data_IF_350560290665
#
_entry.id   IF_350560290665
#
_cell.length_a   1.000
_cell.length_b   1.000
_cell.length_c   1.000
_cell.angle_alpha   90.00
_cell.angle_beta   90.00
_cell.angle_gamma   90.00
#
_symmetry.space_group_name_H-M   'P 1'
#
loop_
_entity.id
_entity.type
_entity.pdbx_description
1 polymer ?
#
# COMPACT_ATOMS: atom_id res chain seq x y z
N UNK A 1 3.66 17.17 9.13
CA UNK A 1 3.54 15.86 8.94
C UNK A 1 4.51 15.13 9.58
N UNK A 2 3.78 13.99 10.16
CA UNK A 2 5.12 13.02 10.76
C UNK A 2 5.10 12.28 9.38
N UNK A 3 6.49 11.74 9.78
CA UNK A 3 7.51 11.15 8.88
C UNK A 3 7.53 9.84 9.20
N UNK A 4 6.88 9.10 8.65
CA UNK A 4 7.44 7.48 9.41
C UNK A 4 8.28 6.81 8.56
N UNK A 5 9.20 5.94 9.01
CA UNK A 5 10.20 5.15 8.33
C UNK A 5 9.99 3.78 9.05
N UNK A 6 11.19 2.60 8.24
CA UNK A 6 11.07 1.63 8.32
C UNK A 6 11.69 0.81 10.32
N UNK A 7 10.75 0.63 10.75
CA UNK A 7 11.56 0.41 12.69
C UNK A 7 11.04 1.81 13.52
N UNK A 8 10.38 2.72 12.72
CA UNK A 8 9.91 4.17 14.02
C UNK A 8 9.13 3.02 14.62
N UNK A 9 9.44 4.11 16.32
CA UNK A 9 8.34 4.03 17.27
C UNK A 9 7.78 5.33 17.76
N UNK A 10 6.37 4.82 17.75
CA UNK A 10 5.70 6.41 18.20
C UNK A 10 4.56 5.81 19.27
N UNK A 11 4.39 7.39 19.68
CA UNK A 11 3.04 6.88 21.11
C UNK A 11 1.68 7.73 19.99
N UNK A 12 0.65 6.86 20.36
CA UNK A 12 -0.82 7.06 20.09
C UNK A 12 -1.83 7.02 20.99
N UNK A 13 -2.54 7.66 21.68
CA UNK A 13 -3.72 7.05 22.62
C UNK A 13 -3.13 6.53 23.93
N UNK A 14 -2.11 6.88 24.26
CA UNK A 14 -0.90 6.62 25.19
C UNK A 14 -0.29 5.48 25.27
N UNK A 15 -0.19 4.30 24.19
CA UNK A 15 0.03 3.56 23.95
C UNK A 15 1.47 3.62 22.79
N UNK A 16 2.72 2.59 22.93
CA UNK A 16 3.53 3.03 22.27
C UNK A 16 3.14 1.41 20.81
N UNK A 17 3.96 2.06 19.56
CA UNK A 17 3.56 1.53 18.09
C UNK A 17 4.67 1.43 17.68
N UNK A 18 5.68 0.34 16.94
CA UNK A 18 6.00 0.01 15.78
C UNK A 18 5.83 0.30 14.42
N UNK A 19 5.94 0.99 13.56
CA UNK A 19 5.67 0.97 12.02
C UNK A 19 6.93 -0.16 11.68
N UNK A 20 6.60 -0.55 10.67
CA UNK A 20 7.17 -1.34 9.37
C UNK A 20 6.78 -1.09 8.14
N UNK A 21 7.83 -0.61 7.44
CA UNK A 21 7.54 -0.55 5.95
C UNK A 21 8.52 -0.88 5.16
N UNK A 22 7.98 -1.94 4.60
CA UNK A 22 9.21 -3.10 3.59
C UNK A 22 8.29 -3.15 2.16
N UNK A 23 9.29 -3.88 1.57
CA UNK A 23 9.08 -3.75 0.27
C UNK A 23 7.75 -4.77 0.06
N UNK A 24 7.04 -4.76 -0.68
CA UNK A 24 5.66 -5.84 -1.11
C UNK A 24 6.35 -6.59 -2.35
N UNK A 25 6.45 -7.81 -1.69
CA UNK A 25 6.58 -8.71 -3.09
C UNK A 25 5.55 -9.71 -3.32
N UNK A 26 4.47 -9.60 -2.98
CA UNK A 26 3.03 -10.05 -2.73
C UNK A 26 2.22 -9.37 -4.14
N UNK A 27 2.38 -7.90 -3.91
CA UNK A 27 1.63 -7.19 -5.02
C UNK A 27 2.08 -7.20 -6.49
N UNK A 28 1.38 -7.21 -7.72
CA UNK A 28 1.81 -7.76 -9.13
C UNK A 28 2.73 -6.42 -9.94
N UNK A 29 2.54 -6.61 -10.76
CA UNK A 29 3.11 -5.09 -11.55
C UNK A 29 1.62 -4.16 -11.50
N UNK A 30 2.11 -3.04 -11.48
CA UNK A 30 1.02 -2.19 -11.60
C UNK A 30 -0.25 -2.15 -13.08
N UNK A 31 0.48 -2.88 -14.16
CA UNK A 31 -0.91 -2.73 -14.84
C UNK A 31 -1.15 -4.16 -15.13
N UNK A 32 -0.72 -5.11 -14.40
CA UNK A 32 -1.74 -6.23 -13.53
C UNK A 32 -3.00 -6.11 -12.48
N UNK A 33 -2.29 -5.32 -11.39
CA UNK A 33 -2.96 -5.21 -10.22
C UNK A 33 -3.92 -3.80 -10.61
N UNK A 34 -4.00 -2.93 -11.10
CA UNK A 34 -4.66 -1.75 -11.47
C UNK A 34 -5.27 -1.82 -13.16
N UNK A 35 -6.59 -2.03 -13.03
CA UNK A 35 -6.98 -0.65 -14.18
C UNK A 35 -6.55 0.65 -14.27
N UNK A 36 -6.72 0.47 -15.48
CA UNK A 36 -6.61 2.80 -16.25
C UNK A 36 -5.03 2.22 -16.90
N UNK A 37 -4.23 1.69 -17.04
CA UNK A 37 -2.71 1.73 -17.73
C UNK A 37 -3.12 1.32 -19.28
N UNK A 38 -2.20 1.62 -19.89
CA UNK A 38 -1.77 1.19 -21.13
C UNK A 38 -1.55 -0.16 -21.36
N UNK A 39 -2.02 -1.09 -22.50
CA UNK A 39 -1.44 -2.32 -22.43
C UNK A 39 0.01 -2.54 -22.25
N UNK A 40 0.07 -3.49 -21.96
CA UNK A 40 1.43 -3.68 -21.78
C UNK A 40 2.03 -5.42 -22.29
N UNK A 41 2.64 -5.52 -23.05
CA UNK A 41 3.03 -6.95 -23.34
C UNK A 41 3.84 -8.17 -21.69
N UNK A 42 3.73 -9.34 -22.32
CA UNK A 42 4.63 -10.16 -21.74
C UNK A 42 6.09 -9.87 -21.99
N UNK A 43 6.94 -10.87 -21.61
CA UNK A 43 8.36 -10.47 -21.88
C UNK A 43 8.24 -11.09 -23.53
N UNK A 44 8.95 -10.31 -24.36
CA UNK A 44 9.42 -11.11 -25.78
C UNK A 44 10.53 -11.05 -26.10
N UNK A 45 11.11 -11.42 -27.71
CA UNK A 45 12.20 -11.24 -28.02
C UNK A 45 11.74 -10.47 -29.35
N UNK A 46 10.74 -10.51 -29.63
CA UNK A 46 10.08 -10.14 -31.19
C UNK A 46 10.87 -8.28 -31.27
N UNK A 47 10.84 -7.88 -32.26
CA UNK A 47 10.92 -6.68 -32.35
C UNK A 47 9.75 -5.88 -32.19
N UNK A 48 9.96 -4.53 -31.95
CA UNK A 48 9.16 -3.75 -31.69
C UNK A 48 8.01 -3.45 -32.51
N UNK A 49 6.72 -3.55 -32.37
CA UNK A 49 5.61 -3.25 -33.65
C UNK A 49 5.44 -1.37 -33.60
N UNK A 50 5.51 -0.83 -35.02
CA UNK A 50 4.84 0.70 -35.08
C UNK A 50 3.99 1.31 -33.74
N UNK A 51 4.15 2.42 -33.19
CA UNK A 51 3.38 2.53 -31.98
C UNK A 51 3.82 1.98 -30.23
N UNK A 52 4.95 1.10 -31.07
CA UNK A 52 5.06 0.23 -29.46
C UNK A 52 6.32 1.10 -28.79
N UNK A 53 6.51 1.25 -27.37
CA UNK A 53 7.69 1.60 -26.54
C UNK A 53 8.31 0.38 -25.95
N UNK A 54 9.30 0.88 -25.77
CA UNK A 54 10.15 -0.22 -24.97
C UNK A 54 9.81 0.07 -23.50
N UNK A 55 9.21 -0.83 -22.62
CA UNK A 55 9.11 -0.47 -21.40
C UNK A 55 9.91 -0.68 -20.61
N UNK A 56 10.56 -2.01 -21.00
CA UNK A 56 11.50 -2.72 -20.09
C UNK A 56 12.48 -3.64 -20.89
N UNK A 57 13.41 -3.92 -20.58
CA UNK A 57 14.49 -4.81 -21.63
C UNK A 57 15.00 -5.90 -20.45
N UNK A 58 15.44 -7.24 -20.89
CA UNK A 58 16.40 -8.04 -19.49
C UNK A 58 16.54 -9.20 -20.10
N UNK A 59 17.96 -9.18 -20.50
CA UNK A 59 18.52 -10.69 -21.18
C UNK A 59 18.25 -10.97 -22.90
N UNK A 60 17.56 -9.50 -23.48
CA UNK A 60 17.41 -9.69 -24.97
C UNK A 60 15.89 -9.81 -25.21
N UNK A 61 15.18 -9.78 -23.92
CA UNK A 61 13.67 -10.17 -24.26
C UNK A 61 13.13 -8.53 -23.54
N UNK A 62 12.53 -7.79 -24.37
CA UNK A 62 11.45 -6.67 -24.12
C UNK A 62 10.04 -6.98 -23.49
N UNK A 63 9.49 -5.65 -22.87
CA UNK A 63 8.09 -5.54 -22.74
C UNK A 63 7.90 -4.53 -23.46
N UNK A 64 6.89 -4.08 -24.03
CA UNK A 64 6.20 -2.98 -24.89
C UNK A 64 5.11 -2.71 -24.19
N UNK A 65 5.07 -1.11 -24.45
CA UNK A 65 3.84 -0.59 -23.96
C UNK A 65 3.67 0.19 -25.18
N UNK A 66 1.65 -0.45 -25.58
CA UNK A 66 1.28 -0.11 -26.49
C UNK A 66 0.70 1.71 -26.34
N UNK A 67 1.68 2.48 -27.09
CA UNK A 67 1.30 3.59 -26.75
C UNK A 67 0.62 4.40 -27.66
N UNK A 68 -0.16 3.19 -28.99
CA UNK A 68 -0.91 3.62 -29.72
C UNK A 68 -2.47 3.49 -29.34
N UNK A 69 -2.28 2.85 -29.05
CA UNK A 69 -3.74 2.27 -28.14
C UNK A 69 -3.86 2.49 -26.39
N UNK A 70 -2.84 2.71 -26.30
CA UNK A 70 -2.82 3.81 -24.58
C UNK A 70 -3.61 5.59 -24.95
N UNK A 71 -3.17 5.83 -26.39
CA UNK A 71 -3.94 7.09 -26.58
C UNK A 71 -5.28 6.83 -26.94
N UNK A 72 -5.39 6.07 -27.58
CA UNK A 72 -7.20 5.70 -28.16
C UNK A 72 -7.95 5.09 -26.63
N UNK A 73 -7.48 4.97 -25.99
CA UNK A 73 -8.29 4.22 -24.85
C UNK A 73 -8.06 5.75 -23.46
N UNK A 74 -6.86 6.09 -23.66
CA UNK A 74 -7.04 7.51 -22.92
C UNK A 74 -7.94 8.98 -23.62
N UNK A 75 -7.96 9.10 -24.64
CA UNK A 75 -9.34 9.69 -25.05
C UNK A 75 -10.55 9.23 -24.95
N UNK A 76 -10.92 7.79 -25.20
CA UNK A 76 -12.20 6.92 -24.79
C UNK A 76 -12.81 7.38 -23.32
N UNK A 77 -11.79 7.30 -22.44
CA UNK A 77 -12.04 7.13 -21.04
C UNK A 77 -11.58 8.26 -20.62
N UNK A 78 -11.24 9.34 -21.13
CA UNK A 78 -10.97 10.36 -20.42
C UNK A 78 -9.83 10.89 -19.30
N UNK A 79 -9.18 10.20 -19.41
CA UNK A 79 -7.68 9.87 -19.09
C UNK A 79 -6.95 11.02 -18.72
N UNK A 80 -6.76 11.58 -17.46
CA UNK A 80 -6.27 12.97 -17.10
C UNK A 80 -5.15 13.12 -15.91
N UNK A 81 -4.02 13.02 -16.41
CA UNK A 81 -2.84 13.63 -15.46
C UNK A 81 -3.11 15.25 -14.92
N UNK A 82 -2.54 15.95 -14.44
CA UNK A 82 -2.03 16.96 -14.07
C UNK A 82 -3.06 17.96 -14.60
N UNK A 83 -2.38 19.62 -14.06
CA UNK A 83 -3.46 20.63 -14.82
C UNK A 83 -3.88 20.99 -16.52
N UNK A 84 -5.33 21.32 -16.89
CA UNK A 84 -5.55 21.35 -17.88
C UNK A 84 -4.47 22.53 -18.84
N UNK A 85 -3.93 22.03 -19.90
CA UNK A 85 -3.02 23.10 -21.05
C UNK A 85 -4.35 24.17 -21.75
N UNK A 86 -4.00 25.13 -21.55
CA UNK A 86 -5.16 26.14 -22.42
C UNK A 86 -4.55 25.50 -24.23
N UNK A 87 -5.95 25.63 -24.70
CA UNK A 87 -6.20 25.32 -26.28
C UNK A 87 -5.08 23.76 -26.38
N UNK A 88 -5.19 23.00 -25.44
CA UNK A 88 -4.71 21.54 -26.05
C UNK A 88 -6.03 20.84 -26.24
N UNK A 89 -6.17 20.18 -27.08
CA UNK A 89 -6.77 19.22 -28.05
C UNK A 89 -7.27 18.06 -27.31
N UNK A 90 -8.88 17.48 -27.21
CA UNK A 90 -8.45 15.94 -26.57
C UNK A 90 -7.25 15.28 -27.56
N UNK A 91 -7.23 15.20 -28.42
CA UNK A 91 -5.80 14.04 -28.77
C UNK A 91 -4.32 14.39 -28.17
N UNK A 92 -4.30 15.58 -28.00
CA UNK A 92 -3.25 16.31 -27.62
C UNK A 92 -2.97 15.88 -26.22
N UNK A 93 -4.30 15.67 -25.40
CA UNK A 93 -4.85 15.48 -23.82
C UNK A 93 -4.43 14.50 -24.06
N UNK A 94 -5.10 13.07 -24.13
CA UNK A 94 -4.87 11.67 -24.53
C UNK A 94 -3.23 11.47 -24.76
N UNK A 95 -2.48 11.96 -25.98
CA UNK A 95 -1.21 11.68 -26.00
C UNK A 95 -0.59 11.92 -24.67
N UNK A 96 -0.53 12.74 -23.70
CA UNK A 96 -0.04 13.57 -22.65
C UNK A 96 -0.22 13.11 -21.48
N UNK A 97 -1.05 12.21 -21.28
CA UNK A 97 -1.67 11.07 -20.27
C UNK A 97 -1.66 9.78 -20.91
N UNK A 98 -1.31 9.52 -21.94
CA UNK A 98 -0.38 7.93 -22.57
C UNK A 98 0.96 7.84 -22.24
N UNK A 99 1.30 9.26 -22.61
CA UNK A 99 2.83 9.49 -22.06
C UNK A 99 2.89 9.21 -20.69
N UNK A 100 2.41 10.04 -19.93
CA UNK A 100 2.62 9.96 -18.51
C UNK A 100 2.47 8.37 -17.62
N UNK A 101 1.48 7.74 -18.24
CA UNK A 101 1.25 6.40 -17.86
C UNK A 101 2.42 5.80 -18.28
N UNK A 102 2.51 5.47 -19.73
CA UNK A 102 4.15 5.07 -19.67
C UNK A 102 5.51 5.32 -18.95
N UNK A 103 6.10 6.45 -18.72
CA UNK A 103 6.86 7.14 -17.75
C UNK A 103 6.77 6.52 -16.21
N UNK A 104 5.32 6.51 -15.49
CA UNK A 104 4.50 6.02 -14.09
C UNK A 104 5.12 4.22 -14.34
N UNK A 105 4.74 3.74 -15.45
CA UNK A 105 4.86 2.19 -15.58
C UNK A 105 6.57 1.90 -15.59
N UNK A 106 7.34 2.84 -16.08
CA UNK A 106 8.83 2.70 -16.30
C UNK A 106 9.51 2.79 -15.10
N UNK A 107 9.13 3.65 -14.42
CA UNK A 107 9.52 4.07 -13.35
C UNK A 107 9.43 2.64 -12.52
N UNK A 108 8.56 2.06 -12.66
CA UNK A 108 8.69 1.14 -11.56
C UNK A 108 9.37 -0.11 -12.09
N UNK A 109 9.21 -0.12 -13.11
CA UNK A 109 10.64 -1.09 -13.83
C UNK A 109 11.85 -1.19 -13.79
N UNK A 110 12.10 0.71 -13.63
CA UNK A 110 13.42 0.94 -12.58
C UNK A 110 14.11 0.60 -11.60
N UNK A 111 12.43 0.51 -10.44
CA UNK A 111 13.00 1.04 -9.16
C UNK A 111 13.08 2.03 -8.53
N UNK A 112 12.39 3.08 -9.87
CA UNK A 112 12.27 4.18 -8.75
C UNK A 112 11.15 4.91 -8.25
N UNK A 113 10.28 4.01 -8.34
CA UNK A 113 9.35 3.28 -6.93
C UNK A 113 8.86 2.06 -7.19
N UNK A 114 7.74 1.53 -5.65
CA UNK A 114 7.63 0.06 -6.04
C UNK A 114 6.29 0.09 -5.00
N UNK A 115 5.69 -0.87 -4.73
CA UNK A 115 5.13 -1.20 -3.67
C UNK A 115 4.86 -1.44 -1.93
N UNK A 116 5.03 -0.99 -1.12
CA UNK A 116 5.36 -1.44 -0.01
C UNK A 116 4.05 -1.65 0.83
N UNK A 117 4.65 -2.71 1.57
CA UNK A 117 3.53 -3.22 2.60
C UNK A 117 3.80 -2.51 4.00
N UNK A 118 3.14 -1.68 4.88
CA UNK A 118 2.82 -1.21 5.79
C UNK A 118 2.00 -2.33 6.92
N UNK A 119 2.91 -2.28 7.93
CA UNK A 119 2.43 -2.76 9.19
C UNK A 119 2.75 -2.19 10.55
N UNK A 120 1.76 -1.87 11.66
CA UNK A 120 1.68 -1.63 12.68
C UNK A 120 1.63 -2.63 13.89
N UNK A 121 2.66 -2.46 14.76
CA UNK A 121 2.46 -3.81 15.99
C UNK A 121 2.74 -2.89 17.43
N UNK A 122 1.47 -3.72 18.16
CA UNK A 122 1.66 -2.90 19.65
C UNK A 122 2.87 -2.96 20.31
N UNK A 123 3.54 -2.13 21.45
CA UNK A 123 5.13 -2.57 21.63
C UNK A 123 4.22 -2.54 23.30
N UNK A 124 4.41 -3.99 24.09
CA UNK A 124 3.99 -3.64 25.61
C UNK A 124 5.57 -4.31 25.94
N UNK A 125 5.67 -3.97 27.04
CA UNK A 125 6.64 -4.29 27.91
C UNK A 125 8.15 -4.19 27.16
N UNK A 126 8.56 -2.87 26.11
CA UNK A 126 9.98 -3.00 25.26
C UNK A 126 9.52 -4.27 24.39
N UNK A 127 8.75 -5.04 24.19
CA UNK A 127 8.33 -6.18 23.23
C UNK A 127 7.21 -5.51 21.92
N UNK A 128 7.43 -6.09 20.81
CA UNK A 128 6.64 -5.61 20.12
C UNK A 128 5.48 -6.95 20.27
N UNK A 129 4.29 -6.73 20.61
CA UNK A 129 3.01 -7.78 21.01
C UNK A 129 2.73 -8.27 19.03
N UNK A 130 2.32 -9.56 19.37
CA UNK A 130 1.71 -10.47 17.85
C UNK A 130 0.72 -9.79 17.25
N UNK A 131 0.36 -9.09 17.93
CA UNK A 131 -0.71 -8.33 16.59
C UNK A 131 -0.29 -7.59 15.82
N UNK A 132 0.01 -7.09 14.36
CA UNK A 132 0.03 -6.15 13.78
C UNK A 132 -0.90 -6.69 12.80
N UNK A 133 -1.38 -5.74 12.29
CA UNK A 133 -2.01 -5.28 11.01
C UNK A 133 -1.61 -4.65 9.71
N UNK A 134 -1.51 -5.32 8.71
CA UNK A 134 -0.95 -4.85 7.50
C UNK A 134 -1.84 -4.17 6.45
N UNK A 135 -1.37 -3.62 5.81
CA UNK A 135 -1.83 -3.32 4.45
C UNK A 135 -0.78 -3.09 3.15
N UNK A 136 -0.74 -3.55 2.08
CA UNK A 136 -0.20 -3.74 0.83
C UNK A 136 -0.28 -2.93 -0.03
N UNK A 137 0.29 -3.07 -1.48
CA UNK A 137 0.01 -2.28 -2.56
C UNK A 137 0.22 -0.68 -2.12
N UNK A 138 0.84 -0.28 -1.59
CA UNK A 138 1.09 1.08 -1.85
C UNK A 138 2.31 1.61 -2.29
N UNK A 139 2.13 2.90 -2.84
CA UNK A 139 3.47 3.67 -3.48
C UNK A 139 4.34 3.91 -2.62
N UNK A 140 5.61 3.42 -2.61
CA UNK A 140 6.74 3.54 -1.56
C UNK A 140 6.74 5.42 -1.67
N UNK A 141 6.33 5.99 -2.58
CA UNK A 141 6.89 7.62 -3.06
C UNK A 141 5.52 8.32 -2.29
N UNK A 142 4.64 7.55 -2.31
CA UNK A 142 2.81 8.04 -1.32
C UNK A 142 3.26 8.32 0.12
N UNK A 143 4.33 8.67 0.70
CA UNK A 143 4.52 9.33 1.77
C UNK A 143 3.14 9.60 3.02
N UNK A 144 1.95 9.89 2.18
CA UNK A 144 0.93 11.16 2.50
C UNK A 144 0.13 9.81 3.06
N UNK A 145 -0.22 8.97 2.13
CA UNK A 145 -0.84 7.66 2.29
C UNK A 145 -0.20 6.12 3.21
N UNK A 146 1.32 6.35 2.97
CA UNK A 146 1.73 5.27 3.92
C UNK A 146 1.40 5.92 5.85
N UNK A 147 1.52 7.58 5.92
CA UNK A 147 1.41 8.02 7.17
C UNK A 147 0.03 7.88 7.62
N UNK A 148 -1.30 7.55 6.82
CA UNK A 148 -2.81 8.06 7.17
C UNK A 148 -2.51 6.37 7.28
N UNK A 149 -2.22 5.36 6.71
CA UNK A 149 -2.06 3.76 7.14
C UNK A 149 -1.41 3.54 8.36
N UNK A 150 -0.65 4.02 9.19
CA UNK A 150 0.20 3.89 10.43
C UNK A 150 -0.69 4.40 11.00
N UNK A 151 -1.52 4.92 10.91
CA UNK A 151 -2.17 5.73 12.09
C UNK A 151 -3.73 5.17 11.94
N UNK A 152 -3.92 4.96 10.89
CA UNK A 152 -5.69 3.80 10.87
C UNK A 152 -5.09 2.85 11.69
N UNK A 153 -4.25 1.66 11.25
CA UNK A 153 -3.68 0.63 12.20
C UNK A 153 -3.49 0.67 13.39
N UNK A 154 -2.92 1.88 13.87
CA UNK A 154 -2.54 2.17 14.99
C UNK A 154 -3.43 1.81 15.96
N UNK A 155 -4.77 3.12 15.51
CA UNK A 155 -5.96 3.43 15.97
C UNK A 155 -6.97 1.93 16.30
N UNK A 156 -6.89 0.86 15.11
CA UNK A 156 -7.46 -0.58 15.14
C UNK A 156 -6.86 -1.30 16.21
N UNK A 157 -5.17 -1.03 16.02
CA UNK A 157 -4.55 -1.62 17.65
C UNK A 157 -5.33 -1.92 18.61
N UNK A 158 -5.27 0.36 19.38
CA UNK A 158 -5.91 0.47 20.26
C UNK A 158 -7.32 0.23 20.81
N UNK A 159 -8.15 -0.22 19.85
CA UNK A 159 -9.27 -0.29 19.99
C UNK A 159 -9.35 -1.96 20.47
N UNK A 160 -9.07 -2.48 19.82
CA UNK A 160 -8.65 -4.45 20.23
C UNK A 160 -7.80 -4.79 21.46
N UNK A 161 -7.17 -4.00 21.94
CA UNK A 161 -6.17 -4.11 23.11
C UNK A 161 -7.01 -3.52 24.10
N UNK A 162 -7.83 -2.44 23.90
CA UNK A 162 -8.96 -2.30 25.15
C UNK A 162 -9.93 -3.33 25.31
N UNK A 163 -10.31 -4.20 24.01
CA UNK A 163 -11.76 -5.16 24.18
C UNK A 163 -11.11 -5.94 24.74
N UNK A 164 -9.55 -6.07 24.41
CA UNK A 164 -9.26 -7.23 24.93
C UNK A 164 -8.90 -7.45 26.65
N UNK A 165 -8.69 -6.80 26.91
CA UNK A 165 -8.22 -5.84 28.30
C UNK A 165 -9.84 -5.82 28.95
N UNK A 166 -10.35 -5.16 28.50
CA UNK A 166 -11.92 -5.47 29.34
C UNK A 166 -12.12 -7.36 29.56
N UNK A 167 -11.94 -7.82 28.46
CA UNK A 167 -13.04 -9.39 28.50
C UNK A 167 -11.74 -10.12 29.67
N UNK A 168 -10.63 -9.92 29.65
CA UNK A 168 -9.87 -10.38 30.68
C UNK A 168 -10.49 -9.55 31.99
N UNK A 169 -10.53 -8.62 32.19
CA UNK A 169 -10.62 -7.97 33.41
C UNK A 169 -12.19 -8.92 34.32
N UNK A 170 -12.89 -8.67 32.75
CA UNK A 170 -14.15 -9.93 32.87
C UNK A 170 -14.36 -10.76 33.78
N UNK A 171 -13.46 -11.78 32.72
CA UNK A 171 -12.86 -13.39 33.57
C UNK A 171 -12.16 -13.24 34.61
N UNK A 172 -11.54 -12.23 34.73
CA UNK A 172 -10.85 -12.20 35.93
C UNK A 172 -11.55 -12.06 37.79
N UNK A 173 -12.33 -10.65 37.26
CA UNK A 173 -13.69 -10.85 38.41
C UNK A 173 -14.47 -11.88 38.65
N UNK A 174 -15.01 -12.50 37.42
CA UNK A 174 -15.52 -13.56 37.81
C UNK A 174 -14.65 -14.64 38.36
N UNK A 175 -14.07 -15.04 38.35
CA UNK A 175 -12.94 -16.40 39.02
C UNK A 175 -12.43 -15.53 40.48
N UNK A 176 -12.29 -14.54 40.48
CA UNK A 176 -11.98 -13.72 42.13
C UNK A 176 -13.13 -14.32 42.91
N UNK A 177 -14.58 -13.71 42.62
CA UNK A 177 -15.80 -14.41 43.18
C UNK A 177 -16.19 -15.85 43.15
N UNK A 178 -15.65 -16.29 42.45
CA UNK A 178 -15.89 -18.02 42.81
C UNK A 178 -14.77 -18.50 43.67
N UNK A 179 -13.94 -17.88 43.80
CA UNK A 179 -12.88 -18.35 44.77
C UNK A 179 -13.41 -17.54 46.48
N UNK A 180 -14.00 -16.49 46.34
CA UNK A 180 -14.27 -15.88 47.48
C UNK A 180 -15.77 -16.44 47.98
N UNK A 181 -16.32 -17.08 47.34
CA UNK A 181 -17.19 -17.94 47.26
C UNK A 181 -16.95 -19.48 48.30
N UNK A 182 -15.72 -20.16 47.50
CA UNK A 182 -15.39 -21.39 47.54
C UNK A 182 -14.76 -21.09 49.23
N UNK A 183 -13.97 -20.35 49.05
CA UNK A 183 -12.95 -19.88 51.04
C UNK A 183 -14.57 -19.59 51.96
N UNK A 184 -15.83 -18.51 51.27
CA UNK A 184 -16.48 -18.33 52.54
C UNK A 184 -17.44 -19.60 52.71
N UNK A 185 -17.63 -20.92 52.04
CA UNK A 185 -18.14 -22.00 52.25
C UNK A 185 -17.56 -22.72 53.16
N UNK A 186 -16.53 -22.95 53.33
CA UNK A 186 -15.50 -23.64 54.47
C UNK A 186 -15.38 -22.73 55.91
N UNK A 187 -16.37 -21.91 56.36
CA UNK A 187 -16.19 -20.92 57.35
C UNK A 187 -17.29 -21.78 57.96
#
# INVERSE_FOLDING_TARGET
MSTYHDGSTFTRNGLQFRARIEHDDSTDAPWIEHDGHGPVTGWTNRAKNPGELILNSERGAHRFYDMAEAVKTAKRDGWGHGEPVPGETAGQKAARAALADFEYLRGWCRNDWYFVMVSVGLIMDGNTVAHSHYIGGIESTDAETIAGYVEELADTLTTEAADQLRARAATLAEQAQRITAAVGAHV
#
